data_IF_594381527053
#
_entry.id   IF_594381527053
#
_cell.length_a   1.000
_cell.length_b   1.000
_cell.length_c   1.000
_cell.angle_alpha   90.00
_cell.angle_beta   90.00
_cell.angle_gamma   90.00
#
_symmetry.space_group_name_H-M   'P 1'
#
loop_
_entity.id
_entity.type
_entity.pdbx_description
1 polymer ?
#
# COMPACT_ATOMS: atom_id res chain seq x y z
N UNK A 1 40.89 34.70 -37.60
CA UNK A 1 40.86 35.53 -36.15
C UNK A 1 39.68 36.27 -35.58
N UNK A 2 39.42 36.75 -36.63
CA UNK A 2 37.99 37.81 -36.88
C UNK A 2 36.82 36.64 -36.23
N UNK A 3 36.50 35.82 -37.33
CA UNK A 3 35.42 35.26 -37.39
C UNK A 3 35.81 33.35 -36.67
N UNK A 4 36.51 33.64 -35.83
CA UNK A 4 36.96 32.62 -34.66
C UNK A 4 36.29 33.32 -33.32
N UNK A 5 36.84 34.81 -33.16
CA UNK A 5 36.54 35.84 -31.90
C UNK A 5 35.14 35.41 -31.96
N UNK A 6 34.24 35.67 -32.87
CA UNK A 6 32.65 36.16 -33.01
C UNK A 6 32.07 34.51 -32.67
N UNK A 7 32.81 33.12 -33.24
CA UNK A 7 32.19 32.49 -32.89
C UNK A 7 32.22 31.65 -31.08
N UNK A 8 33.32 32.17 -30.87
CA UNK A 8 33.74 31.85 -29.07
C UNK A 8 32.40 33.41 -28.49
N UNK A 9 32.80 34.22 -28.54
CA UNK A 9 31.19 35.06 -28.37
C UNK A 9 30.36 34.83 -28.43
N UNK A 10 29.71 34.37 -29.26
CA UNK A 10 28.20 33.55 -29.58
C UNK A 10 28.36 32.89 -28.74
N UNK A 11 29.23 31.69 -28.47
CA UNK A 11 29.06 30.62 -27.74
C UNK A 11 28.86 30.76 -26.23
N UNK A 12 30.03 32.09 -26.01
CA UNK A 12 29.71 32.32 -24.59
C UNK A 12 29.01 33.34 -24.61
N UNK A 13 28.17 33.93 -25.10
CA UNK A 13 26.70 34.80 -24.71
C UNK A 13 25.64 33.29 -24.68
N UNK A 14 25.49 32.61 -25.44
CA UNK A 14 24.55 31.46 -24.87
C UNK A 14 25.00 30.53 -24.07
N UNK A 15 25.92 30.10 -23.56
CA UNK A 15 26.41 29.57 -22.45
C UNK A 15 25.92 30.44 -20.89
N UNK A 16 26.48 31.82 -21.06
CA UNK A 16 25.46 32.81 -19.93
C UNK A 16 23.70 33.01 -20.36
N UNK A 17 23.29 32.79 -21.42
CA UNK A 17 22.29 32.92 -21.30
C UNK A 17 21.18 31.90 -21.20
N UNK A 18 22.14 30.74 -21.23
CA UNK A 18 21.06 29.11 -20.54
C UNK A 18 21.23 29.09 -19.65
N UNK A 19 22.75 28.95 -18.67
CA UNK A 19 23.06 28.74 -17.43
C UNK A 19 23.88 27.29 -17.75
N UNK A 20 23.85 26.79 -19.04
CA UNK A 20 24.50 25.03 -19.26
C UNK A 20 25.86 25.50 -20.00
N UNK A 21 27.00 24.66 -19.41
CA UNK A 21 27.88 24.44 -20.10
C UNK A 21 28.00 23.95 -21.25
N UNK A 22 27.11 23.09 -21.80
CA UNK A 22 27.13 22.24 -23.08
C UNK A 22 25.79 22.99 -23.50
N UNK A 23 25.89 23.61 -24.73
CA UNK A 23 24.13 24.25 -25.74
C UNK A 23 23.86 23.79 -26.57
N UNK A 24 24.99 23.22 -27.15
CA UNK A 24 24.57 21.98 -28.22
C UNK A 24 25.49 21.06 -28.15
N UNK A 25 25.02 19.93 -29.02
CA UNK A 25 25.70 18.35 -29.27
C UNK A 25 27.22 18.59 -29.27
N UNK A 26 27.42 19.58 -30.53
CA UNK A 26 28.52 19.92 -31.47
C UNK A 26 29.37 20.60 -30.46
N UNK A 27 29.55 20.98 -29.33
CA UNK A 27 30.24 21.54 -27.85
C UNK A 27 31.18 20.47 -27.49
N UNK A 28 29.95 19.93 -26.81
CA UNK A 28 30.61 18.48 -26.48
C UNK A 28 29.85 16.87 -26.36
N UNK A 29 29.55 16.30 -27.41
CA UNK A 29 28.83 15.46 -28.10
C UNK A 29 28.53 14.06 -27.03
N UNK A 30 30.03 13.96 -26.08
CA UNK A 30 30.00 12.77 -25.08
C UNK A 30 29.64 13.18 -24.39
N UNK A 31 30.01 14.47 -23.41
CA UNK A 31 29.51 15.13 -22.40
C UNK A 31 27.82 15.19 -22.60
N UNK A 32 27.35 15.69 -23.51
CA UNK A 32 25.59 15.74 -23.85
C UNK A 32 25.01 14.43 -23.65
N UNK A 33 25.65 13.33 -24.35
CA UNK A 33 25.24 11.94 -24.21
C UNK A 33 25.15 11.36 -22.58
N UNK A 34 25.79 11.89 -22.28
CA UNK A 34 26.33 11.64 -20.51
C UNK A 34 25.27 12.03 -19.54
N UNK A 35 25.13 13.45 -19.84
CA UNK A 35 24.14 14.46 -19.23
C UNK A 35 22.55 14.24 -19.74
N UNK A 36 22.08 13.30 -20.82
CA UNK A 36 21.07 13.23 -21.04
C UNK A 36 20.49 11.58 -19.84
N UNK A 37 21.87 10.73 -20.28
CA UNK A 37 21.51 9.76 -19.26
C UNK A 37 21.45 9.85 -18.05
N UNK A 38 22.11 10.59 -17.63
CA UNK A 38 21.73 11.20 -16.20
C UNK A 38 20.97 11.68 -15.73
N UNK A 39 20.58 12.94 -16.74
CA UNK A 39 18.94 13.93 -16.20
C UNK A 39 17.69 12.24 -16.18
N UNK A 40 17.74 11.23 -17.37
CA UNK A 40 16.71 10.46 -17.43
C UNK A 40 17.15 9.41 -16.25
N UNK A 41 17.92 8.86 -15.68
CA UNK A 41 18.01 8.38 -14.53
C UNK A 41 17.74 9.30 -13.28
N UNK A 42 17.90 10.37 -13.66
CA UNK A 42 17.85 11.09 -11.86
C UNK A 42 15.89 11.52 -12.04
N UNK A 43 15.30 11.58 -13.28
CA UNK A 43 13.93 11.64 -13.60
C UNK A 43 13.35 10.27 -13.26
N UNK A 44 13.74 8.86 -13.49
CA UNK A 44 13.64 7.48 -12.68
C UNK A 44 13.74 7.32 -11.38
N UNK A 45 14.44 7.76 -10.81
CA UNK A 45 14.46 8.01 -9.68
C UNK A 45 13.87 8.80 -8.66
N UNK A 46 13.45 10.01 -9.18
CA UNK A 46 12.59 10.47 -8.48
C UNK A 46 10.54 9.70 -8.84
N UNK A 47 10.65 9.17 -10.01
CA UNK A 47 9.37 8.74 -9.87
C UNK A 47 9.91 7.30 -8.54
N UNK A 48 10.50 6.59 -8.81
CA UNK A 48 10.59 5.83 -7.88
C UNK A 48 10.64 6.43 -6.50
N UNK A 49 11.39 7.49 -6.12
CA UNK A 49 10.69 7.71 -4.84
C UNK A 49 9.20 7.89 -4.74
N UNK A 50 9.16 8.13 -5.39
CA UNK A 50 7.46 8.40 -5.40
C UNK A 50 6.68 7.53 -5.54
N UNK A 51 6.77 6.36 -6.28
CA UNK A 51 6.70 5.36 -5.89
C UNK A 51 6.49 4.18 -4.62
N UNK A 52 7.76 5.12 -4.50
CA UNK A 52 8.27 4.29 -2.81
C UNK A 52 6.97 4.66 -1.59
N UNK A 53 6.58 6.07 -1.69
CA UNK A 53 5.64 6.86 -1.20
C UNK A 53 4.57 6.19 -0.94
N UNK A 54 3.77 6.41 -2.41
CA UNK A 54 2.82 5.29 -2.42
C UNK A 54 2.47 4.26 -1.83
N UNK A 55 3.31 3.39 -1.79
CA UNK A 55 3.90 2.09 -1.42
C UNK A 55 3.91 1.94 0.36
N UNK A 56 4.31 3.37 0.92
CA UNK A 56 4.10 3.01 2.24
C UNK A 56 3.24 3.80 2.61
N UNK A 57 2.34 4.37 2.05
CA UNK A 57 0.95 5.07 2.51
C UNK A 57 0.01 4.24 2.35
N UNK A 58 0.07 3.38 1.07
CA UNK A 58 -0.60 1.84 1.26
C UNK A 58 -0.65 0.85 2.31
N UNK A 59 0.58 0.97 2.74
CA UNK A 59 0.81 0.14 3.88
C UNK A 59 0.45 0.54 5.25
N UNK A 60 0.45 2.07 5.32
CA UNK A 60 0.04 2.39 6.46
C UNK A 60 -1.73 2.62 6.88
N UNK A 61 -2.83 2.61 5.16
CA UNK A 61 -3.75 2.58 5.47
C UNK A 61 -4.12 1.04 5.86
N UNK A 62 -3.61 0.19 5.50
CA UNK A 62 -3.73 -1.42 5.73
C UNK A 62 -3.30 -1.53 6.76
N UNK A 63 -2.16 -1.27 7.97
CA UNK A 63 -2.36 -1.30 9.19
C UNK A 63 -3.00 -1.04 9.81
N UNK A 64 -3.72 0.44 9.54
CA UNK A 64 -4.99 1.21 10.56
C UNK A 64 -6.00 0.27 10.38
N UNK A 65 -6.30 -0.30 8.90
CA UNK A 65 -7.76 -1.31 9.12
C UNK A 65 -7.25 -2.74 9.96
N UNK A 66 -5.99 -2.80 9.73
CA UNK A 66 -5.19 -4.50 10.61
C UNK A 66 -5.56 -4.18 12.15
N UNK A 67 -5.17 -2.77 12.63
CA UNK A 67 -5.46 -2.59 14.05
C UNK A 67 -6.93 -2.73 14.42
N UNK A 68 -8.23 -1.77 13.67
CA UNK A 68 -9.30 -2.28 14.05
C UNK A 68 -10.28 -3.61 13.62
N UNK A 69 -9.45 -4.34 13.01
CA UNK A 69 -9.74 -5.55 13.05
C UNK A 69 -9.22 -6.79 13.79
N UNK A 70 -8.28 -6.54 14.82
CA UNK A 70 -7.26 -6.71 15.91
C UNK A 70 -8.15 -6.62 16.96
N UNK A 71 -8.85 -5.05 16.95
CA UNK A 71 -9.64 -4.66 18.36
C UNK A 71 -11.00 -5.23 18.29
N UNK A 72 -11.87 -5.71 16.81
CA UNK A 72 -13.72 -6.35 16.81
C UNK A 72 -12.88 -7.77 17.14
N UNK A 73 -11.73 -8.44 17.16
CA UNK A 73 -11.90 -10.06 17.62
C UNK A 73 -11.35 -9.97 18.71
N UNK A 74 -10.58 -9.33 19.32
CA UNK A 74 -10.68 -8.94 20.92
C UNK A 74 -12.12 -9.07 21.63
N UNK A 75 -12.99 -8.06 20.75
CA UNK A 75 -14.25 -7.86 21.64
C UNK A 75 -15.02 -9.07 21.46
N UNK A 76 -14.65 -9.48 20.24
CA UNK A 76 -15.44 -10.84 19.85
C UNK A 76 -15.01 -12.22 20.68
N UNK A 77 -13.69 -12.03 21.24
CA UNK A 77 -13.19 -12.97 22.13
C UNK A 77 -14.00 -13.08 23.49
N UNK A 78 -13.73 -11.86 23.82
CA UNK A 78 -14.62 -11.49 25.29
C UNK A 78 -16.00 -11.75 25.05
N UNK A 79 -16.69 -11.57 24.33
CA UNK A 79 -18.21 -11.95 24.33
C UNK A 79 -18.20 -13.63 24.13
N UNK A 80 -17.65 -14.32 23.52
CA UNK A 80 -17.76 -15.97 23.56
C UNK A 80 -16.93 -16.40 24.93
N UNK A 81 -16.11 -15.52 25.71
CA UNK A 81 -15.99 -16.20 27.12
C UNK A 81 -16.47 -15.98 28.16
N UNK A 82 -17.84 -14.74 28.16
CA UNK A 82 -18.55 -14.43 28.64
C UNK A 82 -19.64 -15.24 28.22
N UNK A 83 -20.05 -15.43 27.31
CA UNK A 83 -21.19 -16.58 26.58
C UNK A 83 -20.98 -17.71 27.40
N UNK A 84 -19.54 -18.16 27.20
CA UNK A 84 -19.21 -19.52 27.54
C UNK A 84 -19.73 -20.23 29.26
N UNK A 85 -19.63 -18.63 30.17
CA UNK A 85 -19.61 -18.70 31.62
C UNK A 85 -21.49 -19.08 31.57
N UNK A 86 -21.56 -20.23 32.63
CA UNK A 86 -23.06 -20.90 32.57
C UNK A 86 -24.09 -19.84 33.67
N UNK A 87 -23.68 -18.12 33.97
CA UNK A 87 -24.06 -17.78 34.71
C UNK A 87 -25.08 -17.22 33.61
N UNK A 88 -25.19 -17.25 32.52
CA UNK A 88 -25.89 -16.69 31.51
C UNK A 88 -26.94 -17.28 30.78
N UNK A 89 -28.22 -16.41 31.00
CA UNK A 89 -28.89 -17.76 30.50
C UNK A 89 -29.63 -17.37 29.11
N UNK A 90 -30.72 -17.94 28.22
CA UNK A 90 -30.70 -18.27 27.18
C UNK A 90 -30.93 -17.21 26.45
N UNK A 91 -31.89 -16.43 27.11
CA UNK A 91 -32.15 -14.54 26.13
C UNK A 91 -30.82 -14.01 26.61
N UNK A 92 -30.06 -13.81 27.32
CA UNK A 92 -28.94 -13.19 27.88
C UNK A 92 -27.39 -13.36 26.64
N UNK A 93 -27.76 -14.91 26.26
CA UNK A 93 -26.71 -15.40 25.19
C UNK A 93 -27.03 -15.10 23.86
N UNK A 94 -28.81 -14.88 23.67
CA UNK A 94 -28.99 -14.23 22.13
C UNK A 94 -28.43 -12.70 22.04
N UNK A 95 -28.73 -11.73 23.31
CA UNK A 95 -28.07 -10.37 23.32
C UNK A 95 -27.00 -10.63 22.41
N UNK A 96 -25.70 -11.42 23.22
CA UNK A 96 -24.41 -11.65 23.17
C UNK A 96 -24.72 -11.89 21.98
N UNK A 97 -24.85 -12.89 20.75
CA UNK A 97 -24.69 -13.46 19.71
C UNK A 97 -25.22 -12.86 18.77
N UNK A 98 -25.88 -11.34 19.26
CA UNK A 98 -26.86 -10.44 18.19
C UNK A 98 -25.43 -9.11 17.84
N UNK A 99 -24.58 -8.72 19.16
CA UNK A 99 -23.85 -8.18 19.64
C UNK A 99 -22.32 -8.83 18.72
N UNK A 100 -22.35 -9.68 18.54
CA UNK A 100 -21.46 -10.90 17.72
C UNK A 100 -21.36 -10.81 16.34
N UNK A 101 -22.91 -10.95 15.77
CA UNK A 101 -22.97 -10.68 14.46
C UNK A 101 -22.74 -8.92 13.97
N UNK A 102 -23.01 -8.47 14.77
CA UNK A 102 -23.09 -6.90 14.28
C UNK A 102 -21.27 -6.82 14.17
N UNK A 103 -20.62 -6.99 15.24
CA UNK A 103 -19.11 -7.18 14.70
C UNK A 103 -18.92 -7.49 14.24
N UNK A 104 -18.66 -8.73 13.75
CA UNK A 104 -18.86 -9.29 12.46
C UNK A 104 -19.14 -9.09 11.08
N UNK A 105 -20.38 -8.42 11.11
CA UNK A 105 -20.95 -7.31 9.95
C UNK A 105 -19.60 -6.19 9.60
N UNK A 106 -19.28 -5.38 10.34
CA UNK A 106 -18.14 -4.63 10.60
C UNK A 106 -16.94 -5.04 10.15
N UNK A 107 -16.89 -6.25 10.57
CA UNK A 107 -14.97 -6.95 10.44
C UNK A 107 -15.71 -7.03 9.02
N UNK A 108 -16.33 -7.64 8.38
CA UNK A 108 -16.63 -8.20 7.10
C UNK A 108 -16.64 -6.82 5.88
N UNK A 109 -17.30 -5.51 6.84
CA UNK A 109 -17.85 -4.35 5.97
C UNK A 109 -15.72 -3.76 6.20
N UNK A 110 -14.96 -3.62 7.34
CA UNK A 110 -13.76 -3.47 6.75
C UNK A 110 -12.48 -4.16 5.97
N UNK A 111 -12.88 -4.90 5.82
CA UNK A 111 -12.39 -5.85 4.83
C UNK A 111 -12.40 -5.49 3.80
N UNK A 112 -13.65 -5.21 3.13
CA UNK A 112 -14.11 -5.10 1.48
C UNK A 112 -13.65 -3.85 1.05
N UNK A 113 -14.51 -2.60 2.43
CA UNK A 113 -13.85 -1.20 1.95
C UNK A 113 -12.95 -0.56 2.54
N UNK A 114 -11.86 -1.36 2.73
CA UNK A 114 -10.50 -0.80 3.39
C UNK A 114 -10.20 -0.50 1.78
N UNK A 115 -9.68 0.33 1.45
CA UNK A 115 -9.06 0.41 -0.38
C UNK A 115 -8.19 1.73 -0.40
N UNK A 116 -7.13 1.74 -1.27
CA UNK A 116 -6.04 2.97 -1.71
C UNK A 116 -6.44 3.08 -3.13
N UNK A 117 -6.98 4.02 -3.71
CA UNK A 117 -6.44 4.71 -4.97
C UNK A 117 -7.37 3.63 -5.83
N UNK A 118 -8.56 3.50 -5.50
CA UNK A 118 -9.54 2.40 -5.86
C UNK A 118 -9.20 0.92 -6.02
N UNK A 119 -8.45 0.33 -5.14
CA UNK A 119 -7.73 -0.98 -5.13
C UNK A 119 -8.14 -1.57 -3.59
N UNK A 120 -8.69 -2.62 -3.64
CA UNK A 120 -8.59 -3.39 -2.40
C UNK A 120 -7.41 -3.94 -1.40
N UNK A 121 -6.99 -3.82 -0.30
CA UNK A 121 -5.90 -4.00 0.35
C UNK A 121 -5.62 -5.19 1.09
N UNK A 122 -7.37 -5.64 1.37
CA UNK A 122 -7.52 -6.74 2.73
C UNK A 122 -8.19 -7.80 2.41
N UNK A 123 -8.78 -7.61 0.66
CA UNK A 123 -10.03 -8.79 0.33
C UNK A 123 -8.75 -9.99 -0.43
N UNK A 124 -7.94 -9.76 -0.38
CA UNK A 124 -6.80 -10.65 -0.64
C UNK A 124 -6.78 -10.99 -2.24
N UNK A 125 -7.21 -9.53 -2.84
CA UNK A 125 -7.15 -9.22 -4.44
C UNK A 125 -5.30 -8.58 -4.95
N UNK A 126 -4.75 -8.31 -3.75
CA UNK A 126 -3.70 -7.62 -3.32
C UNK A 126 -2.38 -8.49 -2.85
N UNK A 127 -2.26 -9.70 -3.85
CA UNK A 127 -1.72 -11.01 -3.71
C UNK A 127 -0.33 -10.21 -4.68
N UNK A 128 0.92 -10.13 -4.14
CA UNK A 128 2.16 -10.45 -5.04
C UNK A 128 1.61 -9.06 -5.93
N UNK A 129 1.52 -7.66 -5.60
CA UNK A 129 1.83 -6.77 -6.04
C UNK A 129 2.95 -6.14 -6.27
N UNK A 130 3.72 -5.53 -7.42
CA UNK A 130 5.11 -5.38 -7.60
C UNK A 130 5.08 -4.00 -7.84
N UNK A 131 6.06 -3.25 -7.24
CA UNK A 131 6.29 -1.68 -7.56
C UNK A 131 7.74 -1.73 -7.37
N UNK A 132 7.93 -0.89 -8.98
CA UNK A 132 9.34 -0.22 -9.72
C UNK A 132 10.12 0.59 -8.47
N UNK A 133 11.00 0.46 -7.50
CA UNK A 133 11.33 1.39 -6.97
C UNK A 133 12.88 1.95 -7.17
N UNK A 134 13.28 1.23 -8.47
CA UNK A 134 14.23 1.64 -9.26
C UNK A 134 14.44 1.73 -10.35
N UNK A 135 15.44 2.41 -11.25
CA UNK A 135 15.50 2.56 -12.37
C UNK A 135 15.87 1.60 -13.29
N UNK A 136 16.28 0.50 -12.91
CA UNK A 136 16.54 -0.40 -13.55
C UNK A 136 15.75 -1.73 -13.61
N UNK A 137 15.41 -2.36 -14.92
CA UNK A 137 14.82 -3.84 -14.78
C UNK A 137 15.26 -4.75 -13.54
N UNK A 138 14.15 -5.01 -12.61
CA UNK A 138 14.10 -6.29 -11.58
C UNK A 138 14.16 -5.03 -9.77
N UNK A 139 14.73 -3.92 -10.33
CA UNK A 139 14.26 -3.15 -8.97
C UNK A 139 13.39 -2.59 -8.29
N UNK A 140 12.88 -3.80 -8.13
CA UNK A 140 11.09 -3.70 -7.72
C UNK A 140 11.09 -4.15 -6.04
N UNK A 141 9.99 -3.41 -5.12
CA UNK A 141 9.29 -4.23 -4.10
C UNK A 141 8.30 -4.79 -4.56
N UNK A 142 8.04 -6.49 -4.20
CA UNK A 142 6.90 -6.70 -4.01
C UNK A 142 6.16 -6.76 -2.50
N UNK A 143 4.76 -6.31 -2.16
CA UNK A 143 3.95 -6.50 -1.49
C UNK A 143 2.81 -7.33 -1.71
N UNK A 144 3.09 -8.27 -0.50
CA UNK A 144 1.28 -9.57 -0.59
C UNK A 144 0.78 -9.30 0.95
N UNK A 145 -0.85 -8.57 0.86
CA UNK A 145 -1.32 -8.79 1.75
C UNK A 145 -1.95 -9.70 1.91
N UNK A 146 -2.31 -10.93 2.58
CA UNK A 146 -3.35 -11.81 2.48
C UNK A 146 -4.17 -11.62 2.77
N UNK A 147 -5.63 -12.38 2.20
CA UNK A 147 -6.68 -12.35 2.42
C UNK A 147 -7.10 -12.46 4.07
N UNK A 148 -7.64 -11.03 4.31
CA UNK A 148 -8.39 -11.30 6.07
C UNK A 148 -9.87 -10.86 6.12
N UNK A 149 -10.62 -11.35 5.17
CA UNK A 149 -11.63 -11.90 5.06
C UNK A 149 -12.18 -12.84 6.06
N UNK A 150 -12.97 -12.99 6.65
CA UNK A 150 -13.34 -14.24 7.99
C UNK A 150 -13.32 -15.59 7.28
N UNK A 151 -13.68 -15.84 5.74
CA UNK A 151 -13.83 -17.12 5.72
C UNK A 151 -12.26 -17.33 5.27
N UNK A 152 -11.47 -16.53 5.27
CA UNK A 152 -10.34 -16.91 5.02
C UNK A 152 -8.86 -17.29 6.55
N UNK A 153 -9.46 -16.73 7.43
CA UNK A 153 -9.01 -16.59 9.03
C UNK A 153 -8.95 -17.58 9.92
N UNK A 154 -10.15 -18.10 9.16
CA UNK A 154 -11.12 -19.01 10.60
C UNK A 154 -11.80 -19.87 9.48
N UNK A 155 -12.02 -21.41 9.78
CA UNK A 155 -13.37 -22.25 9.26
C UNK A 155 -14.91 -21.50 10.28
N UNK A 156 -14.96 -20.46 9.43
CA UNK A 156 -16.27 -19.88 9.68
C UNK A 156 -17.24 -20.57 9.51
N UNK A 157 -17.81 -21.86 9.65
CA UNK A 157 -18.95 -22.27 9.75
C UNK A 157 -20.15 -21.05 10.02
N UNK A 158 -21.17 -20.12 9.35
CA UNK A 158 -22.11 -19.49 9.54
C UNK A 158 -23.30 -20.01 10.80
N UNK A 159 -22.77 -20.70 11.08
CA UNK A 159 -23.71 -21.62 12.41
C UNK A 159 -22.85 -22.08 13.96
N UNK A 160 -22.41 -20.95 14.23
CA UNK A 160 -21.91 -20.92 15.71
C UNK A 160 -23.43 -20.39 16.32
N UNK A 161 -24.24 -20.67 16.47
CA UNK A 161 -25.13 -20.38 17.27
C UNK A 161 -24.70 -21.04 18.92
N UNK A 162 -24.89 -19.48 19.46
CA UNK A 162 -24.20 -19.33 20.81
C UNK A 162 -25.23 -19.60 21.97
N UNK A 163 -26.74 -19.60 21.39
CA UNK A 163 -27.88 -20.33 22.20
C UNK A 163 -27.71 -21.44 22.60
N UNK A 164 -27.09 -22.57 21.81
CA UNK A 164 -26.94 -23.76 22.41
C UNK A 164 -25.65 -23.84 23.05
N UNK A 165 -25.94 -24.94 24.01
CA UNK A 165 -24.84 -25.50 24.50
C UNK A 165 -24.34 -26.95 23.68
N UNK A 166 -23.81 -26.54 22.85
CA UNK A 166 -22.86 -27.71 22.38
C UNK A 166 -21.38 -27.67 22.61
N UNK A 167 -21.29 -29.06 23.10
CA UNK A 167 -20.72 -29.77 24.18
C UNK A 167 -19.19 -30.15 23.34
N UNK A 168 -19.08 -30.14 22.42
CA UNK A 168 -18.07 -30.18 21.14
C UNK A 168 -17.03 -29.28 20.50
N UNK A 169 -16.36 -28.72 21.63
CA UNK A 169 -15.05 -27.33 21.82
C UNK A 169 -13.92 -28.18 22.34
#
# INVERSE_FOLDING_TARGET
>A
ASREADREMSTAMKRLSSGDRITNAGDDAAGAAISDRMLSQVKGLEMSVRNAGDVISMAQVSEGALGEISDILQRVRELAIQSASDTYNAVERNYIQTETNQLLAEFDRVTKDTEFNEVNVLDGSFASKTFQIGVRKGENASISVSSMRIDAIGSYQQTTDMSTTDTDI
#
